data_IF_756877246370
#
_entry.id   IF_756877246370
#
_cell.length_a   1.000
_cell.length_b   1.000
_cell.length_c   1.000
_cell.angle_alpha   90.00
_cell.angle_beta   90.00
_cell.angle_gamma   90.00
#
_symmetry.space_group_name_H-M   'P 1'
#
loop_
_entity.id
_entity.type
_entity.pdbx_description
1 polymer ?
#
# COMPACT_ATOMS: atom_id res chain seq x y z
N UNK A 1 -4.09 4.08 -2.87
CA UNK A 1 -3.58 3.71 -3.32
C UNK A 1 -2.12 3.38 -3.67
N UNK A 2 -1.34 2.36 -3.25
CA UNK A 2 0.08 2.24 -2.86
C UNK A 2 0.96 3.37 -2.38
N UNK A 3 0.62 3.80 -1.44
CA UNK A 3 0.83 4.88 -0.45
C UNK A 3 2.13 5.27 0.06
N UNK A 4 2.68 3.92 -0.48
CA UNK A 4 4.67 4.23 -0.46
C UNK A 4 5.34 4.58 -1.78
N UNK A 5 4.43 4.59 -2.52
CA UNK A 5 4.82 5.36 -4.28
C UNK A 5 4.85 7.15 -3.96
N UNK A 6 4.46 7.50 -3.40
CA UNK A 6 4.54 8.95 -3.33
C UNK A 6 5.55 9.72 -2.61
N UNK A 7 5.20 11.06 -2.79
CA UNK A 7 6.71 11.79 -2.70
C UNK A 7 6.65 11.90 -0.93
N UNK A 8 5.61 11.91 -0.23
CA UNK A 8 5.05 12.20 0.58
C UNK A 8 5.33 10.48 1.20
N UNK A 9 5.97 10.71 2.84
CA UNK A 9 5.74 9.42 3.33
C UNK A 9 4.45 8.91 3.73
N UNK A 10 4.26 7.53 3.41
CA UNK A 10 3.13 7.22 4.29
C UNK A 10 2.47 7.08 5.89
N UNK A 11 3.46 7.73 6.28
CA UNK A 11 3.28 8.00 8.09
C UNK A 11 2.84 9.30 8.04
N UNK A 12 3.00 10.15 6.88
CA UNK A 12 2.67 11.39 7.24
C UNK A 12 0.80 11.97 6.45
N UNK A 13 1.03 10.74 4.98
CA UNK A 13 -0.01 10.80 4.46
C UNK A 13 -1.21 9.83 5.02
N UNK A 14 -1.00 8.72 6.07
CA UNK A 14 -2.15 8.00 6.38
C UNK A 14 -2.80 8.43 7.09
N UNK A 15 -2.42 9.52 8.70
CA UNK A 15 -3.34 10.25 9.50
C UNK A 15 -3.98 11.10 8.15
N UNK A 16 -3.15 12.26 7.31
CA UNK A 16 -3.79 13.00 6.83
C UNK A 16 -5.53 12.57 6.16
N UNK A 17 -5.49 11.20 5.80
CA UNK A 17 -6.12 10.94 4.88
C UNK A 17 -7.23 9.92 5.57
N UNK A 18 -6.84 9.94 6.93
CA UNK A 18 -7.85 9.54 8.07
C UNK A 18 -8.60 10.95 8.80
N UNK A 19 -8.01 11.73 9.00
CA UNK A 19 -8.89 13.18 9.46
C UNK A 19 -9.81 13.28 8.05
N UNK A 20 -9.51 13.48 6.94
CA UNK A 20 -10.23 13.45 6.08
C UNK A 20 -11.47 12.04 5.75
N UNK A 21 -11.94 11.77 6.32
CA UNK A 21 -12.88 10.32 6.03
C UNK A 21 -12.61 9.80 5.31
N UNK A 22 -11.54 9.17 4.97
CA UNK A 22 -10.62 7.90 3.76
C UNK A 22 -11.05 7.23 4.44
N UNK A 23 -12.08 5.84 4.03
CA UNK A 23 -12.35 4.43 4.74
C UNK A 23 -10.83 3.89 4.78
N UNK A 24 -10.05 3.74 3.52
CA UNK A 24 -9.58 2.46 3.31
C UNK A 24 -7.60 2.95 2.74
N UNK A 25 -6.62 2.06 2.88
CA UNK A 25 -5.39 2.23 2.38
C UNK A 25 -5.03 1.42 2.06
N UNK A 26 -4.48 1.03 0.75
CA UNK A 26 -3.74 -0.02 0.30
C UNK A 26 -2.46 -0.71 0.78
N UNK A 27 -2.41 -1.75 1.57
CA UNK A 27 -1.84 -2.19 2.40
C UNK A 27 -0.33 -3.11 1.91
N UNK A 28 -1.20 -4.11 1.05
CA UNK A 28 -0.42 -5.15 0.24
C UNK A 28 -0.25 -4.93 -1.16
N UNK A 29 1.24 -4.34 -1.16
CA UNK A 29 1.99 -3.98 -2.68
C UNK A 29 3.32 -4.02 -2.81
N UNK A 30 3.46 -4.59 -4.39
CA UNK A 30 5.46 -5.07 -4.00
C UNK A 30 5.64 -3.71 -4.94
N UNK A 31 5.93 -3.09 -3.90
CA UNK A 31 6.94 -1.63 -4.25
C UNK A 31 8.24 -2.03 -5.25
N UNK A 32 8.89 -3.19 -4.81
CA UNK A 32 10.13 -3.24 -5.59
C UNK A 32 9.85 -4.50 -7.22
N UNK A 33 9.24 -4.56 -6.94
CA UNK A 33 8.39 -5.63 -8.43
C UNK A 33 9.17 -7.36 -8.45
N UNK A 34 8.95 -7.56 -7.45
CA UNK A 34 9.83 -8.88 -7.10
C UNK A 34 9.52 -10.23 -7.97
N UNK A 35 9.94 -11.60 -8.22
CA UNK A 35 9.76 -12.66 -8.79
C UNK A 35 10.22 -13.53 -7.95
N UNK A 36 9.04 -14.37 -7.75
CA UNK A 36 7.75 -14.37 -8.03
C UNK A 36 6.93 -13.09 -6.69
N UNK A 37 6.19 -12.24 -7.33
CA UNK A 37 5.10 -11.20 -6.32
C UNK A 37 5.16 -11.44 -4.98
N UNK A 38 5.61 -10.83 -4.65
CA UNK A 38 4.83 -10.73 -2.75
C UNK A 38 5.11 -8.69 -2.40
N UNK A 39 4.06 -8.70 -1.37
CA UNK A 39 4.14 -7.60 -0.87
C UNK A 39 5.72 -7.29 -0.01
N UNK A 40 6.14 -6.02 -0.30
CA UNK A 40 7.05 -4.94 0.23
C UNK A 40 6.98 -5.86 2.25
N UNK A 41 7.99 -6.46 2.51
CA UNK A 41 7.96 -6.38 4.10
C UNK A 41 7.94 -5.12 5.20
N UNK A 42 8.65 -4.39 4.45
CA UNK A 42 9.04 -3.05 5.02
C UNK A 42 7.82 -1.83 5.18
N UNK A 43 7.19 -1.91 4.16
CA UNK A 43 6.57 -0.89 3.62
C UNK A 43 4.65 -1.17 4.08
N UNK A 44 4.55 -2.80 4.09
CA UNK A 44 3.40 -3.58 4.34
C UNK A 44 3.25 -3.55 6.18
N UNK A 45 4.40 -3.60 7.00
CA UNK A 45 4.25 -3.52 8.48
C UNK A 45 4.10 -2.16 8.53
N UNK A 46 4.49 -1.21 8.17
CA UNK A 46 4.31 0.39 8.49
C UNK A 46 3.08 0.58 8.00
N UNK A 47 2.60 0.70 7.10
CA UNK A 47 0.73 0.72 6.62
C UNK A 47 -0.42 0.12 7.45
N UNK A 48 0.29 -1.69 7.70
CA UNK A 48 -0.58 -2.07 8.52
C UNK A 48 -0.93 -1.23 10.00
N UNK A 49 0.85 -1.05 10.44
CA UNK A 49 0.59 -0.35 12.25
C UNK A 49 -0.84 1.20 11.62
N UNK A 50 -0.33 2.00 10.58
CA UNK A 50 -0.99 2.98 10.53
C UNK A 50 -2.82 2.77 10.36
N UNK A 51 -3.14 1.54 9.47
CA UNK A 51 -4.45 1.19 9.15
C UNK A 51 -5.26 0.65 10.41
N UNK A 52 -4.30 0.40 11.36
CA UNK A 52 -4.70 -0.02 12.43
C UNK A 52 -5.15 0.93 13.67
N UNK A 53 -3.85 2.06 13.48
CA UNK A 53 -4.31 3.44 14.67
C UNK A 53 -5.30 3.80 14.34
N UNK A 54 -5.64 3.92 12.76
CA UNK A 54 -6.52 5.26 12.60
C UNK A 54 -8.06 4.16 12.23
N UNK A 55 -8.26 3.09 12.09
CA UNK A 55 -9.23 1.83 11.73
C UNK A 55 -9.26 2.09 10.73
N UNK A 56 -8.47 2.10 9.38
CA UNK A 56 -8.86 2.00 7.96
C UNK A 56 -8.72 0.50 7.60
N UNK A 57 -9.86 0.02 6.42
CA UNK A 57 -9.91 -0.93 5.39
C UNK A 57 -8.63 -1.10 5.19
N UNK A 58 -8.08 -2.08 4.86
CA UNK A 58 -6.70 -2.47 4.36
C UNK A 58 -6.94 -3.46 2.71
N UNK A 59 -6.91 -2.84 2.34
CA UNK A 59 -6.71 -3.33 0.56
C UNK A 59 -5.11 -3.81 -0.13
N UNK A 60 -5.93 -4.70 -0.98
CA UNK A 60 -4.63 -5.26 -1.79
C UNK A 60 -4.53 -4.66 -3.30
N UNK A 61 -3.85 -5.05 -3.55
CA UNK A 61 -3.31 -5.52 -5.64
C UNK A 61 -2.27 -5.24 -6.13
N UNK A 62 -2.30 -6.14 -7.33
CA UNK A 62 -0.97 -6.08 -8.11
C UNK A 62 -0.94 -5.16 -8.87
N UNK A 63 -1.40 -4.11 -9.36
CA UNK A 63 -1.35 -2.90 -9.78
C UNK A 63 -0.88 -3.59 -11.33
N UNK A 64 -1.56 -4.93 -11.54
CA UNK A 64 -0.92 -5.49 -12.79
C UNK A 64 -0.97 -4.30 -14.35
N UNK A 65 -0.45 -4.35 -15.17
CA UNK A 65 -0.30 -3.87 -16.57
C UNK A 65 0.20 -4.96 -17.57
N UNK A 66 -1.01 -4.97 -18.25
CA UNK A 66 -0.73 -6.58 -19.15
C UNK A 66 -0.83 -7.84 -19.53
N UNK A 67 -0.64 -8.34 -19.76
CA UNK A 67 -1.11 -9.47 -19.76
C UNK A 67 -0.40 -10.29 -18.32
N UNK A 68 0.70 -10.24 -17.68
CA UNK A 68 1.43 -10.98 -17.15
C UNK A 68 1.05 -11.11 -15.58
N UNK A 69 0.45 -11.79 -15.07
CA UNK A 69 0.01 -11.41 -13.18
C UNK A 69 0.78 -11.82 -12.60
N UNK A 70 1.53 -12.11 -12.81
CA UNK A 70 3.09 -12.42 -12.30
C UNK A 70 3.83 -11.41 -11.87
N UNK A 71 4.21 -10.43 -12.18
CA UNK A 71 4.58 -9.20 -11.97
C UNK A 71 4.28 -7.76 -12.98
N UNK A 72 4.32 -6.39 -12.76
CA UNK A 72 4.15 -5.44 -13.13
C UNK A 72 5.30 -5.50 -14.38
N UNK A 73 4.93 -5.03 -15.71
CA UNK A 73 6.42 -4.96 -16.97
C UNK A 73 6.12 -3.97 -17.13
#
# INVERSE_FOLDING_TARGET
AHPARYRKSADELIPAIANLGIDGVETYYAYTNPEPWQPSPKQTKLVLQLSATYNLFNTCGTDTHGLSLLKRI
#
